data_IF_437207199867
#
_entry.id   IF_437207199867
#
_cell.length_a   1.000
_cell.length_b   1.000
_cell.length_c   1.000
_cell.angle_alpha   90.00
_cell.angle_beta   90.00
_cell.angle_gamma   90.00
#
_symmetry.space_group_name_H-M   'P 1'
#
loop_
_entity.id
_entity.type
_entity.pdbx_description
1 polymer ?
#
# COMPACT_ATOMS: atom_id res chain seq x y z
N UNK A 1 -25.64 -56.34 -45.21
CA UNK A 1 -24.09 -55.85 -44.25
C UNK A 1 -24.79 -55.92 -42.74
N UNK A 2 -24.31 -56.96 -42.57
CA UNK A 2 -24.73 -57.09 -40.91
C UNK A 2 -23.71 -56.51 -40.12
N UNK A 3 -23.60 -55.49 -38.96
CA UNK A 3 -22.51 -55.14 -38.03
C UNK A 3 -22.45 -55.99 -36.84
N UNK A 4 -21.43 -57.02 -36.82
CA UNK A 4 -20.97 -57.35 -36.06
C UNK A 4 -19.97 -56.41 -35.01
N UNK A 5 -20.76 -55.45 -34.31
CA UNK A 5 -20.19 -54.72 -33.16
C UNK A 5 -19.84 -55.96 -31.65
N UNK A 6 -18.17 -55.94 -32.16
CA UNK A 6 -17.36 -56.56 -30.85
C UNK A 6 -18.26 -56.15 -30.00
N UNK A 7 -18.00 -57.07 -28.99
CA UNK A 7 -19.09 -56.88 -27.53
C UNK A 7 -17.56 -56.14 -26.62
N UNK A 8 -16.29 -56.69 -27.21
CA UNK A 8 -15.35 -56.22 -26.44
C UNK A 8 -15.41 -54.23 -26.70
N UNK A 9 -15.78 -53.85 -27.42
CA UNK A 9 -16.12 -51.78 -27.87
C UNK A 9 -16.58 -51.65 -26.24
N UNK A 10 -17.71 -51.93 -26.24
CA UNK A 10 -18.43 -51.00 -24.64
C UNK A 10 -17.52 -51.33 -23.59
N UNK A 11 -16.80 -51.93 -22.68
CA UNK A 11 -16.03 -52.10 -21.39
C UNK A 11 -14.98 -51.36 -21.70
N UNK A 12 -14.62 -51.12 -23.16
CA UNK A 12 -13.14 -49.67 -23.25
C UNK A 12 -13.99 -48.62 -23.17
N UNK A 13 -14.53 -48.47 -24.01
CA UNK A 13 -15.60 -46.45 -23.93
C UNK A 13 -15.68 -46.75 -22.75
N UNK A 14 -16.34 -47.40 -21.36
CA UNK A 14 -16.86 -47.14 -19.79
C UNK A 14 -15.34 -46.26 -19.46
N UNK A 15 -14.48 -47.41 -19.55
CA UNK A 15 -13.01 -46.91 -18.70
C UNK A 15 -12.75 -45.97 -19.72
N UNK A 16 -12.41 -45.43 -20.35
CA UNK A 16 -12.28 -43.45 -20.86
C UNK A 16 -13.11 -42.46 -20.93
N UNK A 17 -14.51 -42.63 -20.05
CA UNK A 17 -15.30 -41.63 -19.36
C UNK A 17 -14.66 -41.84 -18.04
N UNK A 18 -14.35 -42.38 -17.65
CA UNK A 18 -14.30 -42.89 -16.05
C UNK A 18 -13.38 -41.46 -15.62
N UNK A 19 -12.55 -40.94 -16.05
CA UNK A 19 -11.71 -40.01 -16.20
C UNK A 19 -12.55 -38.49 -15.85
N UNK A 20 -13.86 -38.12 -16.15
CA UNK A 20 -14.37 -37.18 -16.40
C UNK A 20 -15.33 -36.51 -15.10
N UNK A 21 -15.12 -37.36 -14.44
CA UNK A 21 -16.37 -37.38 -13.41
C UNK A 21 -15.54 -37.03 -11.53
N UNK A 22 -14.27 -37.23 -11.67
CA UNK A 22 -13.06 -36.39 -10.81
C UNK A 22 -14.11 -35.61 -10.24
N UNK A 23 -14.26 -35.39 -8.96
CA UNK A 23 -14.19 -33.78 -7.78
C UNK A 23 -12.85 -33.60 -7.87
N UNK A 24 -12.95 -31.97 -8.47
CA UNK A 24 -11.52 -31.41 -8.38
C UNK A 24 -10.74 -31.04 -7.07
N UNK A 25 -9.72 -31.63 -6.83
CA UNK A 25 -9.16 -30.91 -5.48
C UNK A 25 -8.75 -30.56 -5.69
N UNK A 26 -8.98 -29.65 -4.64
CA UNK A 26 -8.44 -27.62 -4.43
C UNK A 26 -7.61 -27.92 -3.57
N UNK A 27 -6.05 -27.84 -4.04
CA UNK A 27 -4.96 -27.86 -3.44
C UNK A 27 -5.10 -26.10 -2.95
N UNK A 28 -5.36 -25.93 -2.13
CA UNK A 28 -4.21 -24.35 -1.10
C UNK A 28 -3.09 -24.96 -1.01
N UNK A 29 -2.32 -23.78 -1.29
CA UNK A 29 -0.69 -23.74 -1.76
C UNK A 29 0.06 -22.59 -0.89
N UNK A 30 0.10 -22.61 0.53
CA UNK A 30 0.86 -21.66 1.03
C UNK A 30 2.35 -20.85 0.15
N UNK A 31 2.25 -19.72 -0.56
CA UNK A 31 2.99 -18.90 -1.02
C UNK A 31 3.30 -17.67 -0.48
N UNK A 32 4.47 -17.88 0.41
CA UNK A 32 5.04 -16.72 0.93
C UNK A 32 5.01 -15.46 -0.56
N UNK A 33 4.87 -14.81 -0.25
CA UNK A 33 4.97 -13.31 -1.39
C UNK A 33 5.11 -12.17 -0.45
N UNK A 34 6.30 -11.97 -0.49
CA UNK A 34 6.83 -10.46 -0.22
C UNK A 34 5.31 -8.86 -0.68
N UNK A 35 4.53 -8.85 0.40
CA UNK A 35 3.29 -7.86 -0.05
C UNK A 35 3.97 -6.63 0.36
N UNK A 36 4.14 -5.71 -0.29
CA UNK A 36 4.38 -4.22 0.18
C UNK A 36 3.61 -3.83 1.06
N UNK A 37 4.01 -3.47 2.26
CA UNK A 37 3.16 -2.67 2.86
C UNK A 37 3.39 -1.54 3.16
N UNK A 38 2.34 -0.11 3.06
CA UNK A 38 2.80 0.84 3.14
C UNK A 38 2.79 0.92 4.96
N UNK A 39 4.08 1.82 4.34
CA UNK A 39 3.86 2.17 6.27
C UNK A 39 2.92 3.54 6.52
N UNK A 40 2.29 3.34 7.69
CA UNK A 40 1.08 4.31 7.43
C UNK A 40 1.88 5.53 8.40
N UNK A 41 2.16 6.76 7.92
CA UNK A 41 2.60 7.79 8.49
C UNK A 41 2.03 8.60 9.72
N UNK A 42 2.19 8.35 11.17
CA UNK A 42 1.17 8.96 11.79
C UNK A 42 1.84 10.39 11.59
N UNK A 43 0.15 11.26 11.45
CA UNK A 43 0.29 12.77 11.22
C UNK A 43 0.70 13.59 13.14
N UNK A 44 1.80 13.85 13.29
CA UNK A 44 2.04 14.74 14.29
C UNK A 44 1.25 15.68 14.80
N UNK A 45 0.49 15.16 15.97
CA UNK A 45 -0.38 15.71 16.69
C UNK A 45 -0.51 17.76 16.74
N UNK A 46 0.86 17.96 16.70
CA UNK A 46 0.97 19.56 17.18
C UNK A 46 2.40 19.67 16.01
N UNK A 47 2.22 20.95 15.48
CA UNK A 47 3.76 21.55 14.58
C UNK A 47 4.52 22.24 15.90
N UNK A 48 4.10 21.70 17.22
CA UNK A 48 4.48 23.02 18.35
C UNK A 48 6.48 22.42 18.52
N UNK A 49 7.23 23.17 17.74
CA UNK A 49 8.68 23.10 17.88
C UNK A 49 8.97 24.50 18.76
N UNK A 50 9.49 24.23 19.69
CA UNK A 50 9.92 25.73 20.56
C UNK A 50 10.70 26.50 19.37
N UNK A 51 9.65 27.28 18.61
CA UNK A 51 10.44 28.23 17.77
C UNK A 51 11.44 29.27 17.94
N UNK A 52 12.21 29.91 16.97
CA UNK A 52 12.62 30.88 17.17
C UNK A 52 12.63 32.16 17.94
N UNK A 53 11.20 32.75 17.87
CA UNK A 53 10.69 33.81 18.18
C UNK A 53 11.00 33.25 20.36
N UNK A 54 10.15 31.82 20.95
CA UNK A 54 10.35 31.50 21.93
C UNK A 54 11.66 32.21 22.80
N UNK A 55 13.08 32.10 21.82
CA UNK A 55 14.16 32.39 22.44
C UNK A 55 14.65 33.96 22.68
N UNK A 56 13.84 34.87 22.28
CA UNK A 56 13.88 36.32 22.26
C UNK A 56 12.93 37.25 22.74
N UNK A 57 13.94 37.91 23.54
CA UNK A 57 12.68 39.03 24.64
C UNK A 57 12.64 40.54 24.09
N UNK A 58 11.50 41.18 24.66
CA UNK A 58 10.74 41.91 24.37
C UNK A 58 12.22 43.25 24.27
N UNK A 59 12.60 43.01 25.42
CA UNK A 59 14.13 43.60 25.12
C UNK A 59 15.10 43.89 24.14
N UNK A 60 15.51 42.60 23.59
CA UNK A 60 16.39 42.70 22.14
C UNK A 60 16.25 43.75 21.31
N UNK A 61 17.11 43.96 20.73
CA UNK A 61 17.36 44.36 19.47
C UNK A 61 16.66 44.08 18.33
N UNK A 62 15.93 45.13 17.78
CA UNK A 62 15.22 45.16 16.68
C UNK A 62 15.40 44.43 15.26
N UNK A 63 16.77 44.26 15.31
CA UNK A 63 17.25 43.53 14.03
C UNK A 63 17.39 41.50 14.66
N UNK A 64 17.77 41.44 15.61
CA UNK A 64 17.36 40.44 16.17
C UNK A 64 15.88 39.44 16.11
N UNK A 65 14.69 40.42 17.00
CA UNK A 65 13.48 40.27 16.88
C UNK A 65 12.89 39.97 15.61
N UNK A 66 12.83 40.75 14.33
CA UNK A 66 12.96 40.45 12.78
C UNK A 66 13.52 39.26 12.46
N UNK A 67 14.95 38.84 12.83
CA UNK A 67 14.97 37.87 12.60
C UNK A 67 14.74 36.49 12.98
N UNK A 68 13.97 36.59 14.52
CA UNK A 68 13.31 35.55 15.19
C UNK A 68 11.89 35.18 14.39
N UNK A 69 11.59 35.90 13.65
CA UNK A 69 9.97 36.33 13.65
C UNK A 69 10.36 35.48 11.84
N UNK A 70 11.03 36.21 11.39
CA UNK A 70 11.13 35.49 9.57
C UNK A 70 11.49 33.95 9.96
N UNK A 71 12.68 33.32 11.01
CA UNK A 71 12.71 32.11 11.23
C UNK A 71 11.50 31.55 11.78
N UNK A 72 10.40 32.15 12.74
CA UNK A 72 9.66 31.42 13.25
C UNK A 72 8.24 30.85 11.90
N UNK A 73 8.23 31.89 10.94
CA UNK A 73 7.15 31.35 9.70
C UNK A 73 7.82 30.55 8.90
N UNK A 74 9.31 30.13 8.54
CA UNK A 74 9.79 29.45 7.83
C UNK A 74 9.47 28.10 8.82
N UNK A 75 9.72 27.75 9.83
CA UNK A 75 9.59 26.84 11.00
C UNK A 75 8.02 26.14 10.96
N UNK A 76 7.27 27.36 10.78
CA UNK A 76 5.48 27.19 10.92
C UNK A 76 5.62 26.36 9.59
N UNK A 77 5.46 27.26 8.29
CA UNK A 77 5.34 26.90 6.80
C UNK A 77 6.21 25.19 6.56
N UNK A 78 7.42 25.06 7.08
CA UNK A 78 7.60 23.78 6.95
C UNK A 78 6.63 22.67 7.48
N UNK A 79 6.22 23.05 8.99
CA UNK A 79 5.56 22.12 9.51
C UNK A 79 3.85 21.62 8.89
N UNK A 80 3.19 23.14 8.73
CA UNK A 80 2.23 22.93 8.79
C UNK A 80 1.93 22.92 7.24
N UNK A 81 2.49 22.94 6.26
CA UNK A 81 2.00 22.97 5.17
C UNK A 81 2.54 22.18 4.58
N UNK A 82 4.49 22.36 4.89
CA UNK A 82 5.36 20.87 3.65
C UNK A 82 5.23 19.22 4.24
N UNK A 83 4.99 19.23 6.03
CA UNK A 83 5.15 18.36 6.58
C UNK A 83 3.83 17.24 6.32
N UNK A 84 2.83 18.34 6.85
CA UNK A 84 1.46 17.93 6.99
C UNK A 84 0.65 17.27 4.93
N UNK A 85 1.49 18.22 3.95
CA UNK A 85 1.17 17.62 2.54
C UNK A 85 1.95 16.51 2.16
N UNK A 86 3.32 15.98 2.98
CA UNK A 86 3.82 15.23 2.73
C UNK A 86 3.12 13.81 3.20
N UNK A 87 3.09 13.84 4.71
CA UNK A 87 2.59 12.63 4.77
C UNK A 87 0.87 12.41 4.88
N UNK A 88 0.14 12.91 4.34
CA UNK A 88 -0.82 13.08 3.28
C UNK A 88 -0.62 12.20 1.88
N UNK A 89 -0.23 13.24 1.02
CA UNK A 89 0.54 12.28 -0.25
C UNK A 89 1.11 10.84 0.36
N UNK A 90 2.23 10.27 1.43
CA UNK A 90 2.35 9.02 1.83
C UNK A 90 1.10 8.13 1.85
N UNK A 91 -0.08 9.07 2.92
CA UNK A 91 -0.83 7.85 3.03
C UNK A 91 -1.88 7.99 2.54
N UNK A 92 -2.21 8.88 1.18
CA UNK A 92 -3.36 8.61 -0.07
C UNK A 92 -2.92 8.17 -1.30
N UNK A 93 -2.08 7.49 -1.53
CA UNK A 93 -1.96 6.02 -2.71
C UNK A 93 -2.99 5.12 -1.95
N UNK A 94 -3.58 4.35 -2.80
CA UNK A 94 -4.02 2.91 -3.16
C UNK A 94 -3.08 2.55 -4.06
N UNK A 95 -2.64 1.18 -3.83
CA UNK A 95 -1.43 1.13 -4.54
C UNK A 95 -2.74 0.10 -5.69
N UNK A 96 -1.91 1.05 -6.59
CA UNK A 96 -2.37 0.69 -8.39
C UNK A 96 -1.50 -0.88 -8.44
N UNK A 97 -2.41 -1.97 -8.45
CA UNK A 97 -2.09 -3.03 -8.91
C UNK A 97 -1.96 -3.00 -10.50
N UNK A 98 -0.34 -3.13 -10.62
CA UNK A 98 0.42 -3.33 -12.10
C UNK A 98 -0.15 -5.00 -12.24
N UNK A 99 -1.51 -5.18 -12.66
CA UNK A 99 -1.61 -6.47 -13.17
C UNK A 99 -0.22 -6.43 -14.57
N UNK A 100 0.48 -7.24 -14.70
CA UNK A 100 1.75 -7.46 -15.32
C UNK A 100 1.02 -8.89 -15.80
N UNK A 101 0.46 -8.98 -17.34
CA UNK A 101 0.43 -9.73 -18.13
C UNK A 101 -0.68 -11.12 -18.03
#
# INVERSE_FOLDING_TARGET
MTYHTSLAALPMLALMLSGCAGKPVIQTQLIEKPVPVLCQVETPAECKSAYAVDRVSAKDDALTINRALRVEIEERWACEIKLLAAVKGCNSLPLKETDHE
#
